data_IF_282431098029
#
_entry.id   IF_282431098029
#
_cell.length_a   1.000
_cell.length_b   1.000
_cell.length_c   1.000
_cell.angle_alpha   90.00
_cell.angle_beta   90.00
_cell.angle_gamma   90.00
#
_symmetry.space_group_name_H-M   'P 1'
#
loop_
_entity.id
_entity.type
_entity.pdbx_description
1 polymer ?
#
# COMPACT_ATOMS: atom_id res chain seq x y z
N UNK A 1 11.19 -23.60 -17.06
CA UNK A 1 12.56 -23.69 -16.26
C UNK A 1 11.93 -24.24 -15.06
N UNK A 2 12.25 -25.83 -14.36
CA UNK A 2 11.43 -25.82 -13.17
C UNK A 2 12.79 -25.65 -12.05
N UNK A 3 12.25 -25.37 -11.13
CA UNK A 3 13.01 -25.48 -9.54
C UNK A 3 13.85 -26.20 -9.26
N UNK A 4 13.62 -27.70 -9.74
CA UNK A 4 14.40 -28.25 -9.21
C UNK A 4 15.75 -28.23 -9.68
N UNK A 5 15.81 -27.74 -11.12
CA UNK A 5 17.39 -27.81 -11.46
C UNK A 5 18.53 -27.26 -10.47
N UNK A 6 17.35 -25.83 -10.03
CA UNK A 6 18.74 -24.81 -9.25
C UNK A 6 18.61 -25.07 -7.96
N UNK A 7 18.09 -26.31 -7.17
CA UNK A 7 18.68 -26.45 -5.70
C UNK A 7 19.72 -27.58 -6.27
N UNK A 8 19.89 -28.33 -7.15
CA UNK A 8 20.68 -29.56 -7.64
C UNK A 8 22.45 -28.62 -7.83
N UNK A 9 22.28 -27.35 -8.07
CA UNK A 9 23.54 -26.16 -8.09
C UNK A 9 24.06 -25.93 -7.07
N UNK A 10 23.26 -25.66 -5.90
CA UNK A 10 23.96 -25.08 -4.38
C UNK A 10 24.57 -26.15 -3.53
N UNK A 11 24.94 -27.31 -3.96
CA UNK A 11 25.80 -28.98 -3.02
C UNK A 11 27.13 -28.80 -3.42
N UNK A 12 27.68 -27.77 -3.77
CA UNK A 12 28.97 -27.97 -4.48
C UNK A 12 29.96 -26.99 -3.61
N UNK A 13 30.35 -26.23 -2.57
CA UNK A 13 31.23 -25.03 -2.13
C UNK A 13 31.34 -25.78 -1.15
N UNK A 14 32.70 -26.35 -0.79
CA UNK A 14 33.25 -27.07 0.14
C UNK A 14 33.97 -25.87 1.88
N UNK A 15 33.75 -26.66 2.81
CA UNK A 15 34.14 -25.54 4.04
C UNK A 15 35.81 -25.69 4.50
N UNK A 16 35.84 -24.19 4.55
CA UNK A 16 37.22 -24.15 5.55
C UNK A 16 36.86 -23.18 6.28
N UNK A 17 37.93 -22.94 7.76
CA UNK A 17 37.35 -22.54 8.32
C UNK A 17 38.51 -21.47 9.28
N UNK A 18 38.26 -20.22 9.54
CA UNK A 18 39.23 -19.79 10.47
C UNK A 18 38.77 -19.07 11.38
N UNK A 19 39.26 -19.08 12.68
CA UNK A 19 38.54 -19.05 13.98
C UNK A 19 39.24 -17.85 14.54
N UNK A 20 38.32 -17.41 15.39
CA UNK A 20 38.28 -17.02 16.10
C UNK A 20 37.91 -17.37 17.56
N UNK A 21 38.69 -17.40 18.88
CA UNK A 21 38.53 -17.99 20.43
C UNK A 21 37.29 -16.95 20.92
N UNK A 22 36.64 -17.39 21.43
CA UNK A 22 36.42 -18.51 22.94
C UNK A 22 34.74 -18.30 23.67
N UNK A 23 35.08 -18.87 24.41
CA UNK A 23 33.59 -19.59 24.85
C UNK A 23 32.87 -19.05 25.83
N UNK A 24 31.60 -19.70 25.47
CA UNK A 24 30.48 -19.61 26.46
C UNK A 24 29.16 -20.27 25.85
N UNK A 25 28.67 -21.70 26.45
CA UNK A 25 27.16 -21.82 26.02
C UNK A 25 26.63 -21.73 27.90
N UNK A 26 25.13 -21.31 27.90
CA UNK A 26 24.42 -21.88 27.53
C UNK A 26 23.09 -21.70 27.22
N UNK A 27 21.91 -22.76 27.13
CA UNK A 27 20.42 -22.23 26.71
C UNK A 27 19.99 -21.50 24.75
N UNK A 28 19.32 -22.08 24.32
CA UNK A 28 18.59 -21.85 22.91
C UNK A 28 17.37 -20.71 23.13
N UNK A 29 17.73 -19.44 22.44
CA UNK A 29 16.62 -19.08 22.42
C UNK A 29 15.42 -19.05 20.87
N UNK A 30 14.44 -19.08 20.92
CA UNK A 30 13.33 -19.40 19.88
C UNK A 30 13.78 -18.40 18.53
N UNK A 31 14.24 -19.14 17.32
CA UNK A 31 14.54 -18.21 16.22
C UNK A 31 13.50 -17.37 16.33
N UNK A 32 14.63 -15.78 16.36
CA UNK A 32 14.07 -14.78 16.13
C UNK A 32 12.78 -14.47 14.60
N UNK A 33 11.72 -14.21 14.61
CA UNK A 33 10.77 -14.08 13.55
C UNK A 33 11.54 -12.71 12.12
N UNK A 34 11.60 -13.51 11.42
CA UNK A 34 12.36 -12.59 10.24
C UNK A 34 11.99 -11.23 10.43
N UNK A 35 12.72 -10.11 9.58
CA UNK A 35 11.39 -8.97 9.78
C UNK A 35 10.67 -9.21 8.24
N UNK A 36 9.44 -8.48 8.28
CA UNK A 36 9.03 -8.54 7.29
C UNK A 36 9.33 -7.25 6.15
N UNK A 37 9.10 -7.64 4.64
CA UNK A 37 10.35 -6.74 3.62
C UNK A 37 9.19 -5.38 3.99
N UNK A 38 9.87 -4.01 3.71
CA UNK A 38 9.56 -3.02 4.01
C UNK A 38 8.31 -2.49 3.06
N UNK A 39 7.50 -1.87 3.48
CA UNK A 39 6.05 -1.56 2.42
C UNK A 39 7.02 -0.65 1.36
N UNK A 40 6.27 -0.93 0.13
CA UNK A 40 6.64 -0.30 -1.29
C UNK A 40 6.31 1.51 -0.73
N UNK A 41 7.18 2.18 -1.31
CA UNK A 41 7.76 3.79 -1.27
C UNK A 41 6.16 4.26 -1.55
N UNK A 42 6.02 4.89 -0.88
CA UNK A 42 4.44 5.73 -1.02
C UNK A 42 4.73 6.33 -2.20
N UNK A 43 3.62 6.48 -3.09
CA UNK A 43 3.36 6.95 -3.99
C UNK A 43 3.20 8.14 -4.81
N UNK A 44 5.02 8.69 -5.10
CA UNK A 44 4.88 10.33 -5.44
C UNK A 44 4.33 10.70 -5.51
N UNK A 45 3.13 11.68 -4.77
CA UNK A 45 2.50 12.92 -5.70
C UNK A 45 2.93 13.42 -7.14
N UNK A 46 2.64 14.04 -7.48
CA UNK A 46 2.79 14.36 -8.48
C UNK A 46 3.40 15.76 -8.25
N UNK A 47 4.89 16.28 -8.63
CA UNK A 47 5.59 17.69 -7.62
C UNK A 47 5.17 18.37 -8.74
N UNK A 48 4.43 19.52 -8.00
CA UNK A 48 3.76 21.01 -8.71
C UNK A 48 5.03 21.44 -9.71
N UNK A 49 4.77 21.65 -11.01
CA UNK A 49 5.57 22.12 -11.97
C UNK A 49 5.01 24.09 -11.71
N UNK A 50 6.10 24.84 -11.64
CA UNK A 50 6.18 26.31 -11.49
C UNK A 50 4.94 26.79 -12.96
N UNK A 51 4.65 25.94 -13.26
CA UNK A 51 3.73 26.89 -14.21
C UNK A 51 1.84 27.36 -13.38
N UNK A 52 1.43 28.65 -13.57
CA UNK A 52 0.52 29.04 -12.98
C UNK A 52 -0.85 28.06 -13.45
N UNK A 53 -1.97 27.42 -12.13
CA UNK A 53 -3.14 26.89 -11.99
C UNK A 53 -3.86 27.00 -13.44
N UNK A 54 -3.67 25.59 -14.27
CA UNK A 54 -5.03 26.15 -15.60
C UNK A 54 -6.75 26.94 -15.23
N UNK A 55 -7.15 27.41 -15.96
CA UNK A 55 -8.58 27.42 -15.48
C UNK A 55 -9.75 27.00 -15.06
N UNK A 56 -9.64 25.18 -15.02
CA UNK A 56 -10.19 24.73 -14.26
C UNK A 56 -9.80 24.36 -13.04
N UNK A 57 -8.56 24.46 -12.84
CA UNK A 57 -7.84 24.24 -11.50
C UNK A 57 -8.50 25.75 -10.35
N UNK A 58 -8.41 26.81 -10.94
CA UNK A 58 -8.58 28.18 -10.65
C UNK A 58 -10.22 27.87 -9.87
N UNK A 59 -11.22 27.36 -10.84
CA UNK A 59 -12.44 27.26 -11.04
C UNK A 59 -12.78 26.49 -9.56
N UNK A 60 -12.30 25.42 -9.45
CA UNK A 60 -12.37 24.30 -8.32
C UNK A 60 -11.63 24.89 -6.77
N UNK A 61 -10.24 26.13 -7.09
CA UNK A 61 -9.87 26.81 -6.34
C UNK A 61 -10.99 27.41 -5.67
N UNK A 62 -11.59 27.96 -6.51
CA UNK A 62 -12.82 29.15 -5.73
C UNK A 62 -13.71 28.42 -4.51
N UNK A 63 -14.44 27.13 -5.32
CA UNK A 63 -15.23 26.11 -4.38
C UNK A 63 -14.56 26.18 -3.37
N UNK A 64 -13.06 25.65 -3.00
CA UNK A 64 -12.52 25.70 -1.98
C UNK A 64 -12.57 26.24 -1.20
N UNK A 65 -12.36 27.77 -1.78
CA UNK A 65 -12.25 28.65 -0.98
C UNK A 65 -13.67 29.09 -0.73
N UNK A 66 -14.88 28.82 -0.95
CA UNK A 66 -16.12 29.24 -0.76
C UNK A 66 -16.27 28.17 0.53
N UNK A 67 -15.82 27.00 0.59
CA UNK A 67 -16.11 26.09 1.64
C UNK A 67 -15.71 26.15 2.71
N UNK A 68 -13.99 26.27 2.44
CA UNK A 68 -13.19 26.14 3.69
C UNK A 68 -12.11 27.36 3.63
N UNK A 69 -12.02 28.48 3.01
CA UNK A 69 -11.30 30.04 3.26
C UNK A 69 -11.35 30.42 4.81
N UNK A 70 -12.34 30.55 5.53
CA UNK A 70 -12.04 30.84 7.20
C UNK A 70 -11.16 30.13 7.68
N UNK A 71 -10.68 28.56 7.15
CA UNK A 71 -9.92 27.85 7.66
C UNK A 71 -8.41 27.86 6.88
N UNK A 72 -8.44 28.32 5.71
CA UNK A 72 -6.91 28.05 5.31
C UNK A 72 -6.50 29.64 4.54
N UNK A 73 -5.17 29.99 4.70
CA UNK A 73 -4.19 30.49 4.44
C UNK A 73 -4.16 30.90 2.71
N UNK A 74 -4.15 31.92 2.72
CA UNK A 74 -3.86 32.08 0.77
C UNK A 74 -2.81 31.13 0.10
N UNK A 75 -1.81 31.20 1.05
CA UNK A 75 -0.51 30.38 0.26
C UNK A 75 -0.88 29.10 0.49
N UNK A 76 -2.08 28.23 1.44
CA UNK A 76 -2.40 27.30 1.14
C UNK A 76 -3.21 27.03 0.08
N UNK A 77 -4.28 28.35 -0.04
CA UNK A 77 -5.21 28.05 -1.32
C UNK A 77 -4.68 28.17 -2.80
N UNK A 78 -3.57 28.63 -2.56
CA UNK A 78 -2.39 28.29 -3.71
C UNK A 78 -1.76 27.11 -4.26
N UNK A 79 -1.24 26.14 -2.90
CA UNK A 79 -0.84 25.33 -2.88
C UNK A 79 -2.16 24.42 -3.52
N UNK A 80 -3.32 24.09 -2.85
CA UNK A 80 -4.22 23.60 -3.37
C UNK A 80 -4.74 23.63 -4.61
N UNK A 81 -4.91 25.03 -5.26
CA UNK A 81 -4.89 25.36 -6.92
C UNK A 81 -4.24 24.37 -7.38
N UNK A 82 -2.64 24.28 -7.13
CA UNK A 82 -1.20 23.86 -7.93
C UNK A 82 -1.54 22.29 -7.73
N UNK A 83 -2.04 21.70 -6.47
CA UNK A 83 -2.43 20.73 -6.48
C UNK A 83 -2.99 19.85 -7.45
N UNK A 84 -4.89 20.82 -7.31
CA UNK A 84 -5.73 20.31 -8.54
C UNK A 84 -5.05 20.55 -9.48
N UNK A 85 -4.25 21.41 -9.95
CA UNK A 85 -3.86 21.54 -11.47
C UNK A 85 -3.02 20.65 -11.95
N UNK A 86 -2.06 19.49 -10.94
CA UNK A 86 -1.09 19.04 -11.44
C UNK A 86 -2.26 17.48 -11.24
N UNK A 87 -2.96 17.04 -10.36
CA UNK A 87 -3.85 16.17 -10.46
C UNK A 87 -5.00 15.97 -11.91
N UNK A 88 -5.22 17.08 -12.01
CA UNK A 88 -6.09 17.15 -13.45
C UNK A 88 -5.33 16.52 -14.91
N UNK A 89 -4.05 17.09 -14.89
CA UNK A 89 -3.08 16.39 -15.59
C UNK A 89 -3.24 14.86 -15.42
N UNK A 90 -2.60 14.87 -14.58
CA UNK A 90 -2.43 13.06 -14.09
C UNK A 90 -3.46 12.42 -14.47
N UNK A 91 -4.39 12.74 -14.16
CA UNK A 91 -6.17 12.04 -14.43
C UNK A 91 -6.09 12.56 -15.99
N UNK A 92 -5.98 12.82 -16.70
CA UNK A 92 -5.94 13.39 -18.16
C UNK A 92 -4.07 12.46 -19.27
N UNK A 93 -3.43 12.50 -18.29
CA UNK A 93 -2.60 11.08 -18.43
C UNK A 93 -3.00 9.88 -18.56
N UNK A 94 -4.04 9.40 -17.68
CA UNK A 94 -4.37 8.08 -17.20
C UNK A 94 -5.38 8.07 -18.74
N UNK A 95 -6.33 8.59 -19.04
CA UNK A 95 -7.45 8.50 -19.61
C UNK A 95 -6.81 8.29 -20.72
N UNK A 96 -6.06 9.41 -21.23
CA UNK A 96 -4.99 9.23 -22.53
C UNK A 96 -4.92 7.86 -22.77
N UNK A 97 -3.79 6.95 -21.76
CA UNK A 97 -3.26 5.81 -21.96
C UNK A 97 -4.44 4.67 -21.39
N UNK A 98 -5.43 4.78 -20.91
CA UNK A 98 -6.18 3.30 -20.10
C UNK A 98 -7.54 3.70 -20.93
N UNK A 99 -7.70 2.45 -21.85
CA UNK A 99 -9.36 2.47 -22.48
C UNK A 99 -10.28 1.73 -21.65
N UNK A 100 -10.85 2.10 -20.47
CA UNK A 100 -11.54 1.70 -19.73
C UNK A 100 -13.25 1.01 -20.00
N UNK A 101 -13.40 0.02 -20.07
CA UNK A 101 -14.68 -0.34 -20.46
C UNK A 101 -15.48 -1.02 -19.29
N UNK A 102 -17.13 -0.30 -19.40
CA UNK A 102 -17.75 -0.70 -18.14
C UNK A 102 -17.97 -1.84 -17.90
N UNK A 103 -17.14 -3.06 -18.76
CA UNK A 103 -17.38 -4.16 -17.83
C UNK A 103 -16.05 -4.41 -16.77
N UNK A 104 -14.82 -3.33 -16.82
CA UNK A 104 -13.52 -3.26 -15.96
C UNK A 104 -14.00 -2.90 -14.29
N UNK A 105 -14.12 -3.75 -13.45
CA UNK A 105 -14.03 -3.88 -12.44
C UNK A 105 -13.35 -3.12 -11.40
N UNK A 106 -13.50 -2.26 -9.98
CA UNK A 106 -12.85 -1.18 -9.46
C UNK A 106 -11.61 -2.52 -8.69
N UNK A 107 -10.06 -2.21 -8.17
CA UNK A 107 -9.17 -2.98 -7.83
C UNK A 107 -10.10 -3.64 -6.65
N UNK A 108 -11.14 -2.88 -5.68
CA UNK A 108 -11.50 -3.31 -4.29
C UNK A 108 -13.01 -3.25 -4.65
N UNK A 109 -13.56 -4.32 -4.24
CA UNK A 109 -15.15 -4.52 -4.78
C UNK A 109 -15.54 -4.52 -3.19
N UNK A 110 -16.62 -4.49 -2.56
CA UNK A 110 -17.14 -4.51 -1.05
C UNK A 110 -17.80 -5.83 -1.19
N UNK A 111 -17.91 -6.73 -0.39
CA UNK A 111 -18.75 -7.33 -0.45
C UNK A 111 -19.06 -7.87 1.29
N UNK A 112 -20.57 -7.21 1.26
CA UNK A 112 -21.62 -7.55 2.44
C UNK A 112 -21.21 -8.72 3.15
N UNK A 113 -20.13 -9.54 4.39
CA UNK A 113 -20.26 -10.51 5.04
C UNK A 113 -21.64 -10.98 5.51
N UNK A 114 -22.32 -12.08 5.22
CA UNK A 114 -23.36 -12.52 5.94
C UNK A 114 -23.05 -12.80 7.77
N UNK A 115 -23.57 -12.51 8.71
CA UNK A 115 -23.76 -13.12 9.64
C UNK A 115 -23.37 -14.48 9.91
N UNK A 116 -22.48 -15.48 10.74
CA UNK A 116 -22.57 -17.01 10.28
C UNK A 116 -23.69 -17.30 10.84
N UNK A 117 -24.69 -18.76 10.93
CA UNK A 117 -25.08 -19.06 11.44
C UNK A 117 -24.95 -18.96 13.24
N UNK A 118 -25.81 -19.41 14.13
CA UNK A 118 -25.32 -19.58 15.87
C UNK A 118 -25.00 -21.65 15.91
N UNK A 119 -24.36 -21.18 16.82
CA UNK A 119 -24.08 -22.84 16.73
C UNK A 119 -24.89 -23.55 17.18
N UNK A 120 -25.39 -25.01 16.99
CA UNK A 120 -26.59 -25.46 17.30
C UNK A 120 -26.11 -25.81 19.10
N UNK A 121 -27.69 -25.45 19.85
CA UNK A 121 -27.75 -25.94 20.97
C UNK A 121 -26.57 -26.96 21.67
N UNK A 122 -26.33 -26.44 22.37
CA UNK A 122 -25.54 -27.97 23.33
C UNK A 122 -26.42 -29.29 24.02
N UNK A 123 -25.78 -30.13 23.92
CA UNK A 123 -27.10 -31.24 24.40
C UNK A 123 -26.92 -31.31 25.92
N UNK A 124 -27.83 -31.38 26.27
CA UNK A 124 -28.30 -31.20 27.72
C UNK A 124 -28.03 -32.52 28.21
N UNK A 125 -26.95 -32.71 28.73
CA UNK A 125 -26.88 -33.95 29.87
C UNK A 125 -27.52 -33.61 30.86
N UNK A 126 -28.89 -34.35 30.56
CA UNK A 126 -29.56 -34.77 31.67
C UNK A 126 -28.55 -36.10 33.06
N UNK A 127 -28.90 -35.12 34.15
CA UNK A 127 -27.79 -36.44 35.37
C UNK A 127 -28.82 -36.87 35.86
N UNK A 128 -28.78 -37.99 35.50
CA UNK A 128 -29.65 -39.08 36.46
C UNK A 128 -28.96 -39.79 37.58
#
# INVERSE_FOLDING_TARGET
>A
MSRRRFIKSLASAPLLPVAFAAPQRPAPLPPASTPAPPPPPPTAAPSPTGTPPGPAAQALGEVVRIRYGPQLEEADLSEVKKAIDSNLQAAERLRSRMKLVNADQPVAVFHARLAAPPPPPAPVRRRR
#
